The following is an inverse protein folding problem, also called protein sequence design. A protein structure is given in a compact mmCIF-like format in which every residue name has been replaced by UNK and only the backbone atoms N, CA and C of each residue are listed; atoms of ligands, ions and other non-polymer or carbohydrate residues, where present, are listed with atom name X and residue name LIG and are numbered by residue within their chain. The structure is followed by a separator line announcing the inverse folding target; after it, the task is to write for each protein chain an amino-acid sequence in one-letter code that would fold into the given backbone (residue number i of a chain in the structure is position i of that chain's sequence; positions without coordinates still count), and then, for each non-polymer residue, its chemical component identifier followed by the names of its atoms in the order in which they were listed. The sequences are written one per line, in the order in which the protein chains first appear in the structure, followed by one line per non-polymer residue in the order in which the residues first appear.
data_IF_040342360109
#
_entry.id   IF_040342360109
#
_cell.length_a   1.000
_cell.length_b   1.000
_cell.length_c   1.000
_cell.angle_alpha   90.00
_cell.angle_beta   90.00
_cell.angle_gamma   90.00
#
_symmetry.space_group_name_H-M   'P 1'
#
loop_
_entity.id
_entity.type
_entity.pdbx_description
1 polymer ?
#
# COMPACT_ATOMS: atom_id res chain seq x y z
N UNK A 1 0.36 3.14 -14.08
CA UNK A 1 -0.38 2.58 -14.35
C UNK A 1 -2.02 3.33 -13.49
N UNK A 2 -2.43 3.44 -14.39
CA UNK A 2 -3.95 3.86 -13.35
C UNK A 2 -4.69 2.55 -13.20
N UNK A 3 -5.59 2.84 -11.82
CA UNK A 3 -6.12 1.90 -11.50
C UNK A 3 -7.24 0.91 -12.93
N UNK A 4 -7.83 2.17 -13.74
CA UNK A 4 -9.07 1.82 -14.39
C UNK A 4 -8.06 0.45 -15.76
N UNK A 5 -7.04 0.38 -15.81
CA UNK A 5 -6.04 -0.18 -16.58
C UNK A 5 -5.02 -1.25 -15.97
N UNK A 6 -5.49 -1.11 -14.76
CA UNK A 6 -4.99 -2.49 -14.13
C UNK A 6 -5.38 -3.71 -14.12
N UNK A 7 -4.06 -4.84 -15.33
CA UNK A 7 -4.23 -6.17 -15.37
C UNK A 7 -3.63 -6.87 -13.72
N UNK A 8 -3.97 -7.61 -13.61
CA UNK A 8 -3.20 -8.28 -12.80
C UNK A 8 -2.19 -9.49 -13.30
N UNK A 9 -3.18 -9.89 -14.63
CA UNK A 9 -1.92 -11.30 -15.21
C UNK A 9 -1.08 -10.75 -16.04
N UNK A 10 -0.60 -9.59 -16.13
CA UNK A 10 0.80 -8.57 -16.65
C UNK A 10 1.53 -8.41 -15.35
N UNK A 11 1.27 -8.44 -14.30
CA UNK A 11 2.43 -8.16 -12.91
C UNK A 11 3.18 -9.92 -13.08
N UNK A 12 4.39 -9.52 -13.24
CA UNK A 12 5.42 -10.59 -13.05
C UNK A 12 6.63 -10.11 -11.45
N UNK A 13 7.35 -11.18 -10.71
CA UNK A 13 7.85 -10.50 -9.55
C UNK A 13 9.18 -10.84 -10.13
N UNK A 14 10.57 -10.42 -10.11
CA UNK A 14 11.85 -10.53 -10.05
C UNK A 14 12.11 -11.82 -9.14
N UNK A 15 13.27 -12.49 -9.38
CA UNK A 15 13.60 -13.82 -8.77
C UNK A 15 14.18 -12.92 -6.96
N UNK A 16 13.69 -13.14 -5.94
CA UNK A 16 14.21 -12.80 -4.77
C UNK A 16 15.94 -12.61 -4.48
N UNK A 17 16.45 -11.63 -4.06
CA UNK A 17 18.02 -11.42 -4.05
C UNK A 17 17.97 -10.28 -2.57
N UNK A 18 19.27 -11.52 -2.23
CA UNK A 18 19.79 -10.67 -0.94
C UNK A 18 19.90 -8.64 -0.97
N UNK A 19 19.36 -7.83 -0.25
CA UNK A 19 19.60 -6.20 -0.46
C UNK A 19 20.35 -6.07 0.63
N UNK A 20 21.94 -5.79 0.00
CA UNK A 20 22.89 -4.98 0.84
C UNK A 20 23.82 -6.05 1.26
N UNK A 21 23.89 -6.96 0.79
CA UNK A 21 24.60 -8.18 0.80
C UNK A 21 24.05 -9.15 2.50
N UNK A 22 23.11 -8.92 2.95
CA UNK A 22 22.33 -8.98 4.10
C UNK A 22 21.33 -10.72 3.48
N UNK A 23 22.12 -11.23 3.91
CA UNK A 23 21.22 -12.88 3.94
C UNK A 23 19.50 -12.67 4.09
N UNK A 24 19.48 -12.21 5.84
CA UNK A 24 18.32 -12.45 6.07
C UNK A 24 17.06 -11.26 5.40
N UNK A 25 17.37 -10.56 4.64
CA UNK A 25 17.02 -9.55 4.13
C UNK A 25 16.68 -10.03 2.35
N UNK A 26 15.78 -10.30 2.48
CA UNK A 26 15.01 -10.44 0.49
C UNK A 26 14.50 -9.61 0.24
N UNK A 27 14.76 -9.23 -0.79
CA UNK A 27 13.87 -8.13 -1.74
C UNK A 27 13.65 -8.97 -3.40
N UNK A 28 12.02 -8.59 -3.85
CA UNK A 28 12.07 -8.75 -4.72
C UNK A 28 11.29 -7.23 -5.26
N UNK A 29 11.12 -7.23 -6.63
CA UNK A 29 10.58 -6.03 -7.18
C UNK A 29 9.01 -6.84 -7.95
N UNK A 30 8.18 -5.98 -8.09
CA UNK A 30 6.84 -6.30 -8.87
C UNK A 30 7.29 -5.60 -10.55
N UNK A 31 7.02 -5.93 -11.15
CA UNK A 31 6.95 -5.69 -12.21
C UNK A 31 5.49 -5.83 -13.57
N UNK A 32 5.38 -4.98 -13.89
CA UNK A 32 4.23 -4.96 -15.01
C UNK A 32 4.39 -4.16 -16.49
N UNK A 33 4.13 -5.39 -16.98
CA UNK A 33 4.46 -5.51 -18.52
C UNK A 33 6.45 -5.29 -18.77
N UNK A 34 7.09 -6.16 -17.70
CA UNK A 34 8.17 -5.86 -17.48
C UNK A 34 9.09 -4.52 -17.14
N UNK A 35 8.22 -3.44 -16.62
CA UNK A 35 8.63 -2.68 -16.29
C UNK A 35 8.04 -1.94 -15.01
N UNK A 36 8.94 -1.95 -13.66
CA UNK A 36 8.43 -1.43 -12.53
C UNK A 36 7.15 -1.18 -12.67
N UNK A 37 6.78 -1.76 -11.40
CA UNK A 37 4.69 -1.86 -10.98
C UNK A 37 5.08 -0.80 -9.99
N UNK A 38 3.72 0.37 -10.79
CA UNK A 38 3.73 1.75 -10.32
C UNK A 38 1.45 1.63 -10.22
N UNK A 39 1.00 2.13 -9.43
CA UNK A 39 -0.01 1.90 -9.61
C UNK A 39 -0.91 3.24 -9.44
N UNK A 40 -1.63 3.91 -9.96
CA UNK A 40 -2.11 5.18 -9.48
C UNK A 40 -3.46 5.01 -8.97
N UNK A 41 -4.11 4.86 -7.69
CA UNK A 41 -5.04 4.86 -6.98
C UNK A 41 -6.02 6.08 -7.17
N UNK A 42 -7.02 5.74 -6.83
CA UNK A 42 -8.50 5.89 -7.35
C UNK A 42 -7.90 7.57 -6.55
N UNK A 43 -9.00 8.54 -5.82
CA UNK A 43 -8.80 9.43 -4.79
C UNK A 43 -9.58 8.80 -3.63
N UNK A 44 -8.76 8.49 -2.42
CA UNK A 44 -9.32 7.94 -1.59
C UNK A 44 -8.58 8.57 0.09
N UNK A 45 -9.60 8.50 1.10
CA UNK A 45 -9.43 9.58 2.08
C UNK A 45 -8.58 8.62 3.34
N UNK A 46 -7.88 9.51 3.70
CA UNK A 46 -7.00 9.30 5.20
C UNK A 46 -7.62 9.56 6.24
N UNK A 47 -8.65 8.81 6.81
CA UNK A 47 -9.13 9.10 8.05
C UNK A 47 -8.53 9.49 9.65
N UNK A 48 -7.23 8.91 9.48
CA UNK A 48 -6.46 9.16 10.62
C UNK A 48 -5.08 9.87 10.17
N UNK A 49 -4.77 10.29 9.18
CA UNK A 49 -3.22 11.10 8.54
C UNK A 49 -2.60 9.86 8.61
N UNK A 50 -1.47 10.27 8.37
CA UNK A 50 -0.11 9.65 8.96
C UNK A 50 0.04 9.36 10.37
N UNK A 51 -0.07 7.90 10.57
CA UNK A 51 0.27 7.65 11.74
C UNK A 51 1.71 6.78 11.71
N UNK A 52 2.43 6.85 13.02
CA UNK A 52 3.68 6.26 13.57
C UNK A 52 3.41 4.72 14.43
N UNK A 53 3.70 3.91 14.25
CA UNK A 53 3.93 2.60 14.74
C UNK A 53 4.79 2.50 15.87
N UNK A 54 4.44 2.83 17.29
CA UNK A 54 5.17 2.76 18.63
C UNK A 54 5.08 1.71 18.77
N UNK A 55 6.10 0.74 18.86
CA UNK A 55 5.85 -0.96 19.73
C UNK A 55 6.99 -0.19 21.40
N UNK A 56 6.04 -0.52 21.71
CA UNK A 56 6.84 -0.46 23.54
C UNK A 56 7.77 0.67 24.10
N UNK A 57 6.98 1.96 23.62
CA UNK A 57 7.60 2.98 23.83
C UNK A 57 9.15 3.76 22.70
N UNK A 58 9.57 2.65 22.23
CA UNK A 58 10.38 3.01 20.91
C UNK A 58 9.73 3.45 19.65
N UNK A 59 10.25 4.91 19.35
CA UNK A 59 9.48 5.48 18.10
C UNK A 59 10.31 4.79 17.56
N UNK A 60 9.56 3.45 16.29
CA UNK A 60 10.17 2.41 15.22
C UNK A 60 10.02 3.98 13.97
N UNK A 61 10.69 3.89 13.39
CA UNK A 61 10.75 4.54 12.43
C UNK A 61 9.92 4.52 10.85
N UNK A 62 8.76 3.73 11.26
CA UNK A 62 7.77 2.92 10.67
C UNK A 62 5.99 3.89 10.91
N UNK A 63 6.13 4.64 9.30
CA UNK A 63 5.57 5.49 9.09
C UNK A 63 4.39 4.93 8.03
N UNK A 64 3.26 5.29 8.44
CA UNK A 64 2.24 4.50 7.19
C UNK A 64 0.91 5.62 7.16
N UNK A 65 0.39 5.37 6.06
CA UNK A 65 -0.99 5.75 5.75
C UNK A 65 -2.19 4.67 5.88
N UNK A 66 -3.28 5.29 6.14
CA UNK A 66 -4.20 4.17 5.93
C UNK A 66 -5.64 4.71 4.56
N UNK A 67 -5.32 4.26 3.89
CA UNK A 67 -6.93 4.91 2.74
C UNK A 67 -7.81 4.37 2.67
N UNK A 68 -8.64 4.78 2.52
CA UNK A 68 -10.12 4.23 2.83
C UNK A 68 -11.03 5.24 1.85
N UNK A 69 -12.17 4.33 1.43
CA UNK A 69 -13.24 4.94 0.56
C UNK A 69 -14.21 5.39 0.96
N UNK A 70 -14.56 5.04 2.32
CA UNK A 70 -16.21 5.44 2.81
C UNK A 70 -15.99 6.40 3.55
N UNK A 71 -15.87 7.83 2.57
CA UNK A 71 -16.61 8.88 3.40
C UNK A 71 -15.89 9.76 1.91
N UNK A 72 -16.00 9.59 0.62
CA UNK A 72 -15.83 10.25 -0.32
C UNK A 72 -17.37 10.49 -0.43
N UNK A 73 -17.99 11.35 0.35
CA UNK A 73 -19.48 12.08 0.08
C UNK A 73 -19.58 13.57 -0.75
N UNK A 74 -19.92 12.63 -2.36
CA UNK A 74 -20.55 13.46 -3.40
C UNK A 74 -21.30 14.00 -3.30
N UNK A 75 -21.82 15.31 -3.16
CA UNK A 75 -23.61 15.81 -3.67
C UNK A 75 -24.10 14.86 -4.94
N UNK A 76 -23.14 14.97 -5.59
CA UNK A 76 -23.69 14.96 -7.01
C UNK A 76 -23.45 12.82 -6.77
N UNK A 77 -25.26 12.40 -7.19
CA UNK A 77 -25.17 11.04 -7.03
C UNK A 77 -24.81 10.45 -8.00
N UNK A 78 -24.51 10.83 -9.33
CA UNK A 78 -24.11 9.80 -10.18
C UNK A 78 -22.82 10.30 -10.32
N UNK A 79 -21.72 11.25 -9.84
CA UNK A 79 -20.40 11.17 -9.80
C UNK A 79 -20.37 10.23 -8.39
N UNK A 80 -20.72 9.67 -7.42
CA UNK A 80 -20.88 9.01 -6.23
C UNK A 80 -20.92 7.51 -6.55
N UNK A 81 -21.47 7.63 -7.40
CA UNK A 81 -21.84 6.01 -8.00
C UNK A 81 -20.40 6.06 -9.00
N UNK A 82 -20.30 6.58 -9.33
CA UNK A 82 -19.15 6.32 -10.47
C UNK A 82 -17.56 6.38 -9.42
N UNK A 83 -17.63 6.67 -8.30
CA UNK A 83 -16.56 6.94 -7.27
C UNK A 83 -16.70 5.39 -6.62
N UNK A 84 -18.03 5.09 -6.32
CA UNK A 84 -18.18 4.13 -5.53
C UNK A 84 -17.79 2.61 -6.22
N UNK A 85 -18.04 2.95 -7.48
CA UNK A 85 -17.50 1.89 -8.48
C UNK A 85 -15.92 1.58 -8.52
N UNK A 86 -15.50 2.79 -9.11
CA UNK A 86 -13.81 3.09 -8.76
C UNK A 86 -12.99 2.47 -7.51
N UNK A 87 -13.51 2.48 -6.56
CA UNK A 87 -13.17 2.25 -5.21
C UNK A 87 -13.24 0.66 -4.84
N UNK A 88 -14.80 -0.17 -5.50
CA UNK A 88 -14.68 -1.85 -5.14
C UNK A 88 -13.92 -2.51 -6.39
N UNK A 89 -13.25 -1.45 -7.80
CA UNK A 89 -12.66 -2.16 -8.46
C UNK A 89 -11.51 -2.09 -8.02
N UNK A 90 -10.99 -0.94 -6.92
CA UNK A 90 -9.87 -0.68 -6.73
C UNK A 90 -9.44 -2.19 -5.47
N UNK A 91 -10.36 -2.15 -4.61
CA UNK A 91 -10.19 -3.07 -3.99
C UNK A 91 -9.95 -5.04 -4.27
N UNK A 92 -10.95 -4.96 -4.96
CA UNK A 92 -11.23 -6.28 -5.77
C UNK A 92 -9.51 -6.65 -6.63
N UNK A 93 -9.38 -5.32 -7.42
CA UNK A 93 -7.62 -5.92 -7.61
C UNK A 93 -6.55 -5.68 -6.89
N UNK A 94 -6.15 -5.19 -5.49
CA UNK A 94 -5.40 -5.62 -4.86
C UNK A 94 -5.98 -6.60 -4.04
N UNK A 95 -6.72 -7.11 -3.55
CA UNK A 95 -7.13 -8.53 -3.51
C UNK A 95 -6.97 -9.53 -4.51
N UNK A 96 -6.88 -9.40 -6.22
CA UNK A 96 -6.09 -10.17 -6.73
C UNK A 96 -4.62 -10.12 -6.90
N UNK A 97 -4.18 -8.80 -6.44
CA UNK A 97 -2.38 -8.52 -6.41
C UNK A 97 -1.63 -9.66 -5.50
N UNK A 98 -2.43 -9.63 -4.17
CA UNK A 98 -2.85 -9.94 -2.52
C UNK A 98 -2.31 -11.46 -3.08
N UNK A 99 -3.05 -11.92 -3.67
CA UNK A 99 -3.36 -13.76 -4.54
C UNK A 99 -2.01 -13.98 -5.28
N UNK A 100 -1.91 -12.87 -5.97
CA UNK A 100 -0.65 -13.11 -7.07
C UNK A 100 0.72 -13.49 -5.92
N UNK A 101 0.51 -12.21 -4.96
CA UNK A 101 2.12 -12.73 -3.94
C UNK A 101 1.78 -13.34 -3.16
N UNK A 102 0.61 -14.36 -2.86
CA UNK A 102 0.54 -15.40 -2.33
C UNK A 102 0.94 -16.41 -2.98
N UNK A 103 0.85 -16.79 -4.05
CA UNK A 103 1.37 -17.28 -4.91
C UNK A 103 3.01 -17.54 -5.50
N UNK A 104 3.37 -16.22 -5.44
CA UNK A 104 4.75 -15.96 -5.99
C UNK A 104 5.38 -16.55 -4.12
N UNK A 105 5.06 -15.92 -2.98
CA UNK A 105 5.46 -16.75 -1.86
C UNK A 105 5.86 -17.71 -1.72
N UNK A 106 4.65 -19.13 -2.62
CA UNK A 106 4.49 -20.52 -2.92
C UNK A 106 6.14 -20.78 -3.83
N UNK A 107 5.77 -20.00 -4.57
CA UNK A 107 6.97 -20.61 -6.07
C UNK A 107 8.42 -20.19 -5.49
N UNK A 108 8.61 -18.68 -4.83
CA UNK A 108 9.97 -18.68 -4.11
C UNK A 108 10.40 -19.39 -2.73
N UNK A 109 8.86 -20.17 -2.12
CA UNK A 109 9.43 -20.41 -0.99
C UNK A 109 10.38 -20.97 -0.08
N UNK A 110 11.17 -21.47 -0.84
CA UNK A 110 12.52 -22.02 -0.27
C UNK A 110 13.35 -21.13 -0.38
N UNK A 111 13.28 -19.97 -0.99
CA UNK A 111 14.34 -18.73 -1.04
C UNK A 111 13.95 -17.72 0.39
N UNK A 112 12.70 -17.56 0.63
CA UNK A 112 12.30 -16.67 1.42
C UNK A 112 11.94 -17.19 2.54
N UNK A 113 11.41 -18.41 2.69
CA UNK A 113 11.26 -19.19 3.95
C UNK A 113 12.07 -20.35 4.68
N UNK A 114 13.30 -20.49 3.76
CA UNK A 114 14.20 -21.74 3.72
C UNK A 114 13.88 -23.19 3.43
N UNK A 115 12.48 -22.92 3.29
CA UNK A 115 11.57 -24.45 3.44
C UNK A 115 10.61 -24.52 1.94
N UNK A 116 10.75 -25.32 1.23
CA UNK A 116 10.07 -25.49 0.26
C UNK A 116 8.26 -26.01 0.83
N UNK A 117 7.51 -25.29 -0.10
CA UNK A 117 6.04 -24.92 0.11
C UNK A 117 5.54 -25.68 -0.81
N UNK A 118 4.60 -26.58 -1.22
CA UNK A 118 3.82 -26.98 -2.16
C UNK A 118 2.40 -25.98 -2.70
N UNK A 119 2.33 -25.68 -3.70
CA UNK A 119 0.94 -24.58 -3.88
C UNK A 119 -0.40 -25.99 -3.58
N UNK A 120 -1.45 -25.56 -3.69
CA UNK A 120 -2.89 -26.30 -2.80
C UNK A 120 -2.52 -26.93 -1.56
N UNK A 121 -1.30 -27.35 -1.12
CA UNK A 121 -0.86 -27.96 -0.18
C UNK A 121 -0.68 -26.93 1.74
N UNK A 122 -0.29 -26.15 0.89
CA UNK A 122 0.20 -25.07 1.98
C UNK A 122 0.39 -23.53 1.78
N UNK A 123 -0.79 -23.55 0.66
CA UNK A 123 -1.49 -22.31 0.60
C UNK A 123 -1.69 -21.47 2.19
N UNK A 124 -2.56 -22.30 2.77
CA UNK A 124 -2.73 -21.31 4.13
C UNK A 124 -1.52 -21.00 4.79
N UNK A 125 -0.51 -21.58 5.16
CA UNK A 125 0.78 -21.27 5.84
C UNK A 125 1.66 -19.86 5.26
N UNK A 126 1.71 -19.74 3.36
CA UNK A 126 2.24 -18.95 2.92
C UNK A 126 1.26 -17.55 2.97
N UNK A 127 -0.11 -18.10 2.78
CA UNK A 127 -0.84 -16.57 3.53
C UNK A 127 -1.10 -15.99 5.00
N UNK A 128 -1.27 -17.27 6.20
CA UNK A 128 -0.53 -16.55 7.40
C UNK A 128 0.26 -15.77 7.72
N UNK A 129 1.48 -15.48 6.85
CA UNK A 129 2.81 -15.28 6.90
C UNK A 129 2.74 -13.85 6.08
N UNK A 130 1.44 -13.84 5.45
CA UNK A 130 1.49 -12.60 4.19
C UNK A 130 0.81 -11.38 4.82
N UNK A 131 1.38 -10.05 4.87
CA UNK A 131 0.51 -9.02 5.29
C UNK A 131 -0.10 -8.29 4.15
N UNK A 132 -1.54 -8.73 4.38
CA UNK A 132 -2.64 -8.38 2.91
C UNK A 132 -2.62 -7.00 2.59
N UNK A 133 -2.60 -5.87 1.33
CA UNK A 133 -2.94 -5.13 1.02
C UNK A 133 -3.89 -4.26 1.51
N UNK A 134 -4.97 -4.92 1.51
CA UNK A 134 -6.17 -4.52 2.18
C UNK A 134 -6.46 -5.16 3.22
N UNK A 135 -7.07 -4.13 4.24
CA UNK A 135 -7.20 -4.47 5.59
C UNK A 135 -8.80 -5.02 6.00
N UNK A 136 -9.01 -5.32 6.20
CA UNK A 136 -10.35 -5.87 6.87
C UNK A 136 -10.50 -5.79 8.38
N UNK A 137 -11.22 -5.18 8.74
CA UNK A 137 -11.36 -5.86 10.25
C UNK A 137 -12.88 -5.52 11.02
N UNK A 138 -13.37 -6.21 12.08
CA UNK A 138 -15.12 -5.65 12.91
C UNK A 138 -14.49 -4.84 13.80
N UNK A 139 -15.71 -4.76 14.17
CA UNK A 139 -16.05 -3.70 15.98
C UNK A 139 -15.73 -5.37 16.83
N UNK A 140 -16.08 -4.93 17.85
CA UNK A 140 -16.51 -5.96 19.01
C UNK A 140 -17.73 -6.51 18.83
N UNK A 141 -18.93 -5.87 18.23
CA UNK A 141 -20.03 -6.41 18.10
C UNK A 141 -20.21 -6.88 16.96
N UNK A 142 -18.81 -7.55 15.85
CA UNK A 142 -18.74 -8.25 14.48
C UNK A 142 -19.23 -7.53 13.39
N UNK A 143 -19.41 -5.56 13.70
CA UNK A 143 -19.51 -4.80 12.54
C UNK A 143 -18.59 -4.70 11.71
N UNK A 144 -18.56 -5.33 10.17
CA UNK A 144 -17.16 -4.94 9.50
C UNK A 144 -16.70 -3.41 9.63
N UNK A 145 -15.74 -2.69 10.04
CA UNK A 145 -14.93 -2.01 9.30
C UNK A 145 -14.50 -1.50 8.01
N UNK A 146 -15.35 -0.42 7.33
CA UNK A 146 -14.34 0.19 6.05
C UNK A 146 -12.95 -0.67 5.69
N UNK A 147 -13.20 -1.38 4.63
CA UNK A 147 -11.94 -1.81 3.95
C UNK A 147 -10.96 -0.66 3.69
N UNK A 148 -9.19 -0.91 4.08
CA UNK A 148 -8.39 0.38 4.10
C UNK A 148 -7.11 -0.67 3.78
N UNK A 149 -6.49 0.47 2.87
CA UNK A 149 -5.40 -0.04 2.14
C UNK A 149 -4.16 0.70 2.89
N UNK A 150 -3.05 -0.13 3.27
CA UNK A 150 -2.16 0.41 4.70
C UNK A 150 -1.04 0.40 3.60
N UNK A 151 -0.75 1.60 3.20
CA UNK A 151 0.48 2.06 2.72
C UNK A 151 1.27 2.68 3.53
N UNK A 152 2.53 2.02 3.67
CA UNK A 152 4.09 2.30 3.98
C UNK A 152 5.14 3.65 3.60
N UNK A 153 4.99 4.85 4.49
CA UNK A 153 6.06 6.07 3.75
C UNK A 153 7.61 5.67 4.33
N UNK A 154 8.14 5.55 3.11
CA UNK A 154 9.27 5.03 3.91
C UNK A 154 10.47 6.54 3.74
N UNK A 155 11.66 6.39 4.55
CA UNK A 155 12.56 7.73 4.37
C UNK A 155 13.28 7.54 3.48
N UNK A 156 14.07 8.59 3.20
CA UNK A 156 14.94 8.66 2.04
C UNK A 156 16.33 8.39 2.30
N UNK A 157 16.94 7.64 1.49
CA UNK A 157 17.89 6.48 1.27
C UNK A 157 19.01 7.07 2.10
N UNK A 158 19.08 8.43 1.57
CA UNK A 158 20.13 9.65 2.33
C UNK A 158 20.34 10.21 3.36
N UNK A 159 18.60 10.43 3.43
CA UNK A 159 18.49 11.30 4.70
C UNK A 159 16.95 10.72 5.95
N UNK A 160 16.99 9.46 6.52
CA UNK A 160 16.93 8.26 7.36
C UNK A 160 15.47 9.36 7.89
N UNK A 161 15.74 10.48 7.91
CA UNK A 161 14.90 11.46 9.47
C UNK A 161 13.91 12.26 8.28
N UNK A 162 14.24 11.91 7.06
CA UNK A 162 12.97 12.74 5.86
C UNK A 162 12.81 11.49 5.19
N UNK A 163 10.97 12.15 5.26
CA UNK A 163 9.92 11.06 4.46
C UNK A 163 10.48 10.95 2.67
N UNK A 164 10.19 9.56 2.17
CA UNK A 164 10.19 9.66 1.10
C UNK A 164 8.91 9.98 0.16
N UNK A 165 8.23 10.80 -0.16
CA UNK A 165 7.20 11.20 -0.33
C UNK A 165 6.82 12.61 -1.06
N UNK A 166 6.21 12.48 -2.30
CA UNK A 166 5.75 14.17 -2.42
C UNK A 166 4.11 14.12 -2.18
N UNK A 167 3.77 16.03 -1.40
CA UNK A 167 2.09 15.51 -1.41
C UNK A 167 1.97 17.17 -2.34
N UNK A 168 0.71 16.65 -3.03
CA UNK A 168 0.59 17.93 -4.13
C UNK A 168 -0.99 18.25 -3.47
N UNK A 169 -1.16 19.78 -3.48
CA UNK A 169 -2.14 20.62 -3.20
C UNK A 169 -2.92 20.63 -4.48
N UNK A 170 -4.45 20.68 -4.63
CA UNK A 170 -4.93 20.92 -6.23
C UNK A 170 -4.86 19.45 -7.23
N UNK A 171 -6.01 20.18 -7.78
CA UNK A 171 -5.52 19.30 -8.96
C UNK A 171 -4.27 18.73 -9.77
N UNK A 172 -4.13 17.76 -10.48
CA UNK A 172 -2.80 17.31 -10.91
C UNK A 172 -2.21 18.20 -11.94
N UNK A 173 -2.91 18.98 -12.54
CA UNK A 173 -2.69 19.57 -13.50
C UNK A 173 -2.03 21.24 -13.27
N UNK A 174 -2.36 21.67 -12.08
CA UNK A 174 -1.38 22.63 -11.60
C UNK A 174 -0.43 22.44 -10.56
N UNK A 175 0.04 21.00 -10.97
CA UNK A 175 1.64 20.91 -9.99
C UNK A 175 2.35 21.91 -10.43
N UNK A 176 2.75 22.93 -9.46
CA UNK A 176 4.01 23.53 -9.67
C UNK A 176 5.16 22.41 -8.95
N UNK A 177 6.60 22.23 -9.17
CA UNK A 177 7.32 21.43 -8.53
C UNK A 177 7.60 21.93 -6.77
N UNK A 178 7.14 22.60 -6.37
CA UNK A 178 7.35 23.37 -4.89
C UNK A 178 6.24 23.13 -4.32
N UNK A 179 5.42 22.24 -4.38
CA UNK A 179 4.03 22.21 -3.60
C UNK A 179 4.36 21.01 -2.45
N UNK A 180 5.30 21.44 -1.47
CA UNK A 180 5.06 20.34 0.02
C UNK A 180 6.41 19.23 -0.51
N UNK A 181 7.47 19.94 -0.11
CA UNK A 181 8.92 18.97 0.36
C UNK A 181 8.22 18.72 2.11
N UNK A 182 8.55 17.92 2.58
CA UNK A 182 8.81 17.70 4.56
C UNK A 182 10.36 17.73 4.50
N UNK A 183 10.64 18.16 5.86
CA UNK A 183 11.68 18.55 6.23
C UNK A 183 11.87 17.39 7.26
N UNK A 184 10.86 17.13 7.47
CA UNK A 184 10.73 15.46 8.61
C UNK A 184 9.61 15.04 8.65
N UNK A 185 9.97 14.05 9.39
CA UNK A 185 8.40 12.97 9.77
C UNK A 185 7.38 13.64 10.49
N UNK A 186 8.15 14.43 11.48
CA UNK A 186 6.75 15.47 12.45
C UNK A 186 6.53 16.52 11.46
N UNK A 187 6.97 16.96 10.57
CA UNK A 187 6.58 17.94 9.87
C UNK A 187 5.81 17.48 8.48
N UNK A 188 5.72 16.29 7.84
CA UNK A 188 4.88 15.70 7.55
C UNK A 188 3.14 15.14 8.42
N UNK A 189 3.87 14.88 9.59
CA UNK A 189 2.03 14.51 10.43
C UNK A 189 1.99 16.10 11.37
N UNK A 190 2.32 17.32 11.40
CA UNK A 190 1.98 18.20 11.71
C UNK A 190 0.82 18.40 10.77
N UNK A 191 1.71 19.06 9.29
CA UNK A 191 1.35 19.74 8.06
C UNK A 191 0.42 18.92 7.34
N UNK A 192 0.54 17.40 7.55
CA UNK A 192 -0.22 16.33 6.72
C UNK A 192 -1.30 16.32 6.96
N UNK A 193 -2.15 17.42 7.50
CA UNK A 193 -3.45 17.22 7.97
C UNK A 193 -4.97 16.82 6.62
N UNK A 194 -4.38 15.97 6.01
CA UNK A 194 -5.14 15.52 4.52
C UNK A 194 -6.49 15.03 4.83
N UNK A 195 -6.86 15.29 6.13
CA UNK A 195 -8.39 15.16 6.51
C UNK A 195 -9.74 16.09 6.19
N UNK A 196 -9.07 17.11 5.26
CA UNK A 196 -10.64 17.84 5.11
C UNK A 196 -10.10 18.22 3.68
N UNK A 197 -10.69 17.72 2.74
CA UNK A 197 -11.42 17.86 1.14
C UNK A 197 -12.60 17.06 0.95
#
# INVERSE_FOLDING_TARGET
IKHTDFDVSKITGTKPTARGGKKDKLTAYLLYDNSPFLLKLPALKAPFGVTSYNNNGVSSNNYSLNLSAKSLLNKDVDKQEELNKCVVDIYDQLEQLDKFMISYGLEYSKSIFGKEYEAGKHDAVVEALFTSTVKSSEDKDGNPYPRRINTKIRSQYEQPDKPNVKVYKGSREDLNDDDFTFDSFEDLIQKGSFVEG
#
